data_IF_955218765724
#
_entry.id   IF_955218765724
#
_cell.length_a   1.000
_cell.length_b   1.000
_cell.length_c   1.000
_cell.angle_alpha   90.00
_cell.angle_beta   90.00
_cell.angle_gamma   90.00
#
_symmetry.space_group_name_H-M   'P 1'
#
loop_
_entity.id
_entity.type
_entity.pdbx_description
1 polymer ?
#
# COMPACT_ATOMS: atom_id res chain seq x y z
N UNK A 1 24.76 -29.00 -24.76
CA UNK A 1 23.59 -29.10 -24.90
C UNK A 1 22.14 -28.62 -23.79
N UNK A 2 22.20 -30.27 -23.57
CA UNK A 2 21.22 -31.06 -22.18
C UNK A 2 21.70 -29.88 -21.04
N UNK A 3 23.16 -30.00 -20.64
CA UNK A 3 23.17 -29.63 -19.14
C UNK A 3 23.11 -27.90 -19.23
N UNK A 4 23.52 -27.01 -20.23
CA UNK A 4 22.97 -25.52 -20.54
C UNK A 4 21.44 -25.49 -20.29
N UNK A 5 20.86 -26.24 -21.04
CA UNK A 5 19.19 -25.99 -20.69
C UNK A 5 18.58 -26.34 -19.84
N UNK A 6 18.81 -27.44 -18.83
CA UNK A 6 19.08 -28.01 -17.67
C UNK A 6 18.80 -26.81 -16.32
N UNK A 7 20.36 -26.00 -16.63
CA UNK A 7 20.69 -24.85 -15.99
C UNK A 7 19.55 -23.26 -15.90
N UNK A 8 19.38 -23.47 -17.22
CA UNK A 8 18.27 -22.30 -17.50
C UNK A 8 17.17 -22.25 -17.29
N UNK A 9 16.24 -23.43 -16.91
CA UNK A 9 15.34 -24.24 -16.06
C UNK A 9 15.18 -24.10 -14.26
N UNK A 10 16.59 -24.07 -14.59
CA UNK A 10 16.61 -24.00 -12.40
C UNK A 10 16.95 -22.38 -12.39
N UNK A 11 17.20 -22.08 -13.30
CA UNK A 11 17.49 -20.02 -13.41
C UNK A 11 16.12 -19.87 -13.16
N UNK A 12 15.25 -20.04 -14.37
CA UNK A 12 13.91 -19.82 -14.46
C UNK A 12 12.94 -19.97 -13.59
N UNK A 13 13.12 -21.39 -13.07
CA UNK A 13 12.49 -21.80 -11.52
C UNK A 13 12.79 -21.24 -10.51
N UNK A 14 14.40 -20.43 -10.09
CA UNK A 14 14.63 -19.69 -9.30
C UNK A 14 13.79 -18.42 -9.15
N UNK A 15 13.95 -17.78 -10.07
CA UNK A 15 13.07 -16.92 -10.06
C UNK A 15 11.32 -16.65 -10.10
N UNK A 16 10.65 -17.68 -9.69
CA UNK A 16 9.53 -18.12 -9.22
C UNK A 16 9.66 -18.32 -7.51
N UNK A 17 10.77 -18.07 -7.26
CA UNK A 17 10.55 -18.74 -5.50
C UNK A 17 10.44 -17.51 -5.02
N UNK A 18 11.19 -16.22 -6.18
CA UNK A 18 11.07 -14.79 -5.22
C UNK A 18 9.62 -14.37 -5.12
N UNK A 19 8.34 -15.24 -5.27
CA UNK A 19 7.31 -14.53 -5.27
C UNK A 19 6.50 -14.58 -4.58
N UNK A 20 7.21 -15.37 -2.82
CA UNK A 20 6.91 -15.51 -1.34
C UNK A 20 7.15 -14.41 -0.83
N UNK A 21 6.99 -12.71 -0.76
CA UNK A 21 7.90 -11.80 -0.04
C UNK A 21 7.03 -10.71 -0.49
N UNK A 22 5.52 -10.72 -0.63
CA UNK A 22 5.09 -9.28 -0.37
C UNK A 22 5.36 -9.08 0.86
N UNK A 23 6.03 -8.32 0.99
CA UNK A 23 7.02 -7.85 2.69
C UNK A 23 5.88 -7.20 3.18
N UNK A 24 5.51 -8.03 4.51
CA UNK A 24 4.21 -7.70 5.34
C UNK A 24 5.25 -6.00 5.82
N UNK A 25 4.83 -4.91 5.21
CA UNK A 25 5.20 -3.97 5.93
C UNK A 25 4.00 -3.45 6.66
N UNK A 26 4.59 -3.49 8.15
CA UNK A 26 4.01 -3.63 9.27
C UNK A 26 2.96 -2.31 9.16
N UNK A 27 1.97 -1.72 8.36
CA UNK A 27 0.98 -0.82 8.23
C UNK A 27 -0.34 -1.53 8.68
N UNK A 28 -1.08 -0.94 9.34
CA UNK A 28 -2.10 -2.06 10.22
C UNK A 28 -3.13 -2.56 9.27
N UNK A 29 -3.35 -3.34 9.26
CA UNK A 29 -4.41 -4.55 9.14
C UNK A 29 -5.74 -4.04 8.00
N UNK A 30 -5.46 -3.04 6.83
CA UNK A 30 -6.10 -3.24 6.03
C UNK A 30 -6.27 -4.63 5.19
N UNK A 31 -7.65 -5.40 5.42
CA UNK A 31 -7.63 -6.26 4.63
C UNK A 31 -8.11 -5.85 3.00
N UNK A 32 -7.00 -5.66 2.07
CA UNK A 32 -7.67 -4.81 0.42
C UNK A 32 -7.77 -6.42 -0.17
N UNK A 33 -9.26 -6.10 -1.08
CA UNK A 33 -9.60 -7.07 -1.94
C UNK A 33 -8.66 -6.74 -3.12
N UNK A 34 -7.95 -7.77 -3.64
CA UNK A 34 -6.49 -7.67 -4.42
C UNK A 34 -7.53 -8.19 -5.81
N UNK A 35 -7.22 -7.39 -7.01
CA UNK A 35 -7.97 -7.73 -7.71
C UNK A 35 -6.27 -8.13 -9.39
N UNK A 36 -6.47 -8.64 -10.01
CA UNK A 36 -5.25 -8.76 -10.39
C UNK A 36 -4.64 -8.06 -11.80
N UNK A 37 -5.72 -7.36 -12.16
CA UNK A 37 -5.38 -5.75 -13.63
C UNK A 37 -5.29 -4.55 -13.00
N UNK A 38 -6.55 -4.16 -12.24
CA UNK A 38 -6.56 -3.05 -11.28
C UNK A 38 -8.26 -3.31 -10.15
N UNK A 39 -7.14 -2.40 -9.46
CA UNK A 39 -7.81 -2.50 -7.92
C UNK A 39 -7.94 -1.20 -7.43
N UNK A 40 -9.10 -0.69 -6.91
CA UNK A 40 -8.87 0.41 -6.34
C UNK A 40 -9.94 0.30 -4.50
N UNK A 41 -8.77 -0.04 -3.89
CA UNK A 41 -9.87 -0.86 -2.47
C UNK A 41 -9.69 0.70 -1.53
N UNK A 42 -10.61 0.63 -0.31
CA UNK A 42 -10.77 1.83 0.37
C UNK A 42 -10.68 0.85 1.73
N UNK A 43 -9.53 0.67 2.56
CA UNK A 43 -9.40 -0.22 3.42
C UNK A 43 -9.86 0.52 4.91
N UNK A 44 -10.80 0.87 5.59
CA UNK A 44 -11.04 1.43 7.09
C UNK A 44 -9.87 0.63 7.66
N UNK A 45 -8.98 1.41 8.93
CA UNK A 45 -7.96 0.86 9.91
C UNK A 45 -8.61 1.15 11.32
N UNK A 46 -8.26 2.60 11.82
CA UNK A 46 -8.54 2.39 13.49
C UNK A 46 -9.68 3.50 13.77
N UNK A 47 -10.35 3.65 14.37
CA UNK A 47 -10.86 4.73 15.11
C UNK A 47 -10.59 4.93 16.61
N UNK A 48 -10.12 5.98 16.02
CA UNK A 48 -9.25 6.39 17.86
C UNK A 48 -10.58 7.38 18.43
N UNK A 49 -11.61 7.81 17.92
CA UNK A 49 -12.70 8.96 18.88
C UNK A 49 -13.91 8.33 17.94
N UNK A 50 -14.90 7.19 18.35
CA UNK A 50 -16.36 7.82 17.83
C UNK A 50 -17.11 8.58 17.90
N UNK A 51 -16.99 9.19 19.08
CA UNK A 51 -17.83 9.93 19.67
C UNK A 51 -17.71 11.76 19.08
N UNK A 52 -16.70 11.83 18.11
CA UNK A 52 -16.52 13.27 17.28
C UNK A 52 -16.56 12.93 15.88
N UNK A 53 -17.55 13.75 15.39
CA UNK A 53 -17.65 14.18 13.60
C UNK A 53 -15.86 14.99 13.15
N UNK A 54 -15.41 14.16 12.31
CA UNK A 54 -14.02 14.85 11.67
C UNK A 54 -15.14 15.93 10.51
N UNK A 55 -14.37 17.03 10.76
CA UNK A 55 -14.28 18.23 9.65
C UNK A 55 -13.08 18.45 9.11
N UNK A 56 -12.76 17.82 8.82
CA UNK A 56 -10.87 18.11 8.35
C UNK A 56 -10.34 16.78 7.56
N UNK A 57 -10.03 16.73 6.44
CA UNK A 57 -9.50 15.33 6.05
C UNK A 57 -8.00 15.73 5.30
N UNK A 58 -6.99 14.92 5.32
CA UNK A 58 -5.59 15.26 4.80
C UNK A 58 -5.69 13.63 4.05
N UNK A 59 -4.17 14.00 3.11
CA UNK A 59 -4.03 12.77 2.36
C UNK A 59 -2.99 12.80 2.24
N UNK A 60 -2.02 12.00 2.21
CA UNK A 60 -0.15 11.28 2.14
C UNK A 60 -0.35 10.05 1.30
N UNK A 61 0.37 10.28 0.17
CA UNK A 61 0.54 8.61 -1.05
C UNK A 61 2.17 8.58 -1.03
N UNK A 62 2.18 7.41 -1.01
CA UNK A 62 3.60 6.73 -1.47
C UNK A 62 3.59 6.17 -2.77
N UNK A 63 4.35 5.52 -3.90
CA UNK A 63 3.96 5.18 -4.86
C UNK A 63 5.22 4.28 -4.96
N UNK A 64 5.08 3.08 -5.42
CA UNK A 64 5.94 1.86 -5.98
C UNK A 64 5.51 1.67 -7.57
N UNK A 65 6.88 1.63 -8.17
CA UNK A 65 6.86 1.30 -9.81
C UNK A 65 7.26 0.04 -10.02
N UNK A 66 7.00 -1.17 -10.40
CA UNK A 66 7.51 -2.69 -10.55
C UNK A 66 8.37 -3.12 -9.71
N UNK A 67 7.95 -2.65 -8.28
CA UNK A 67 8.49 -3.39 -7.27
C UNK A 67 9.96 -2.84 -7.09
N UNK A 68 10.16 -2.02 -7.59
CA UNK A 68 11.87 -1.60 -7.61
C UNK A 68 12.24 -0.41 -7.46
N UNK A 69 11.07 0.74 -7.68
CA UNK A 69 11.57 1.97 -7.06
C UNK A 69 9.66 2.26 -6.49
N UNK A 70 10.45 2.27 -4.80
CA UNK A 70 9.45 3.09 -3.86
C UNK A 70 9.83 4.72 -3.72
N UNK A 71 8.82 5.72 -4.05
CA UNK A 71 8.87 6.94 -2.89
C UNK A 71 8.10 7.69 -2.71
N UNK A 72 7.90 8.32 -1.80
CA UNK A 72 6.91 9.72 -1.23
C UNK A 72 6.47 9.17 0.36
N UNK A 73 5.77 10.18 0.63
CA UNK A 73 5.57 9.48 2.25
C UNK A 73 3.90 9.30 2.58
N UNK A 74 3.98 8.45 3.31
CA UNK A 74 2.13 8.13 3.59
C UNK A 74 2.07 8.05 4.82
N UNK A 75 3.03 8.83 5.82
CA UNK A 75 2.89 8.80 7.15
C UNK A 75 1.58 9.45 7.66
N UNK A 76 0.72 9.33 8.79
CA UNK A 76 -0.12 9.77 9.60
C UNK A 76 0.15 11.50 9.72
N UNK A 77 1.34 11.51 9.75
CA UNK A 77 1.81 13.03 10.07
C UNK A 77 1.47 13.86 9.13
N UNK A 78 2.40 13.24 7.62
CA UNK A 78 2.19 14.49 6.92
C UNK A 78 1.26 14.09 6.20
N UNK A 79 0.03 13.15 6.48
CA UNK A 79 -1.43 13.14 5.83
C UNK A 79 -2.53 14.22 7.32
N UNK A 80 -2.17 14.50 8.46
CA UNK A 80 -2.57 15.50 9.33
C UNK A 80 -2.41 17.02 8.67
N UNK A 81 -0.61 17.01 8.42
CA UNK A 81 -0.26 18.18 8.22
C UNK A 81 -0.53 18.75 6.87
N UNK A 82 -0.96 18.32 5.84
CA UNK A 82 -1.68 18.29 4.60
C UNK A 82 -3.27 18.82 5.17
N UNK A 83 -4.09 17.64 5.76
CA UNK A 83 -5.35 18.21 6.02
C UNK A 83 -5.25 19.72 7.47
N UNK A 84 -4.11 20.07 7.82
CA UNK A 84 -4.31 21.02 9.34
C UNK A 84 -5.16 20.15 10.22
N UNK A 85 -4.36 18.85 10.52
CA UNK A 85 -5.20 17.93 11.58
C UNK A 85 -4.31 18.69 12.79
N UNK A 86 -5.35 18.64 13.83
CA UNK A 86 -4.68 18.35 15.21
C UNK A 86 -4.96 17.61 15.95
N UNK A 87 -6.51 17.10 15.80
CA UNK A 87 -6.79 15.61 16.85
C UNK A 87 -7.27 14.50 15.58
N UNK A 88 -6.97 13.62 15.56
CA UNK A 88 -6.73 12.44 15.06
C UNK A 88 -8.17 11.52 15.26
N UNK A 89 -9.52 11.28 14.25
CA UNK A 89 -10.33 10.77 14.87
C UNK A 89 -10.35 9.50 14.20
N UNK A 90 -10.07 9.05 13.08
CA UNK A 90 -9.76 7.78 11.88
C UNK A 90 -8.89 8.08 10.97
N UNK A 91 -8.36 6.58 10.97
CA UNK A 91 -7.10 6.67 9.56
C UNK A 91 -8.19 5.50 8.62
N UNK A 92 -8.28 5.88 7.51
CA UNK A 92 -8.38 4.71 6.43
C UNK A 92 -7.27 4.90 5.39
N UNK A 93 -6.66 3.49 4.88
CA UNK A 93 -5.93 3.77 3.53
C UNK A 93 -6.49 3.50 1.96
N UNK A 94 -6.10 3.96 1.02
CA UNK A 94 -6.33 3.76 -0.10
C UNK A 94 -5.52 2.93 -0.76
N UNK A 95 -5.54 1.86 -1.51
CA UNK A 95 -4.27 1.18 -2.04
C UNK A 95 -5.37 0.80 -3.49
N UNK A 96 -4.09 1.54 -4.59
CA UNK A 96 -4.56 1.58 -5.68
C UNK A 96 -3.48 0.20 -6.48
N UNK A 97 -3.40 -0.77 -6.75
CA UNK A 97 -2.68 -1.43 -7.71
C UNK A 97 -3.45 -1.65 -9.30
N UNK A 98 -2.38 -1.33 -10.19
CA UNK A 98 -2.41 -1.79 -11.47
C UNK A 98 -1.73 -2.94 -12.35
N UNK A 99 -2.14 -3.77 -13.05
CA UNK A 99 -1.11 -4.66 -13.64
C UNK A 99 -0.57 -5.90 -12.97
N UNK A 100 -1.17 -6.70 -12.26
CA UNK A 100 -0.02 -7.79 -11.03
C UNK A 100 0.88 -6.48 -10.32
N UNK A 101 0.51 -5.57 -9.86
CA UNK A 101 1.48 -4.72 -8.93
C UNK A 101 2.79 -3.96 -9.57
N UNK A 102 2.76 -3.53 -11.25
CA UNK A 102 2.87 -3.27 -11.73
C UNK A 102 3.27 -1.39 -11.15
N UNK A 103 2.12 -1.09 -10.74
CA UNK A 103 2.28 0.01 -10.39
C UNK A 103 1.46 0.21 -9.19
N UNK A 104 2.08 0.70 -8.04
CA UNK A 104 1.15 0.18 -6.60
C UNK A 104 0.95 1.64 -5.81
N UNK A 105 0.16 2.17 -5.28
CA UNK A 105 -0.07 3.27 -4.86
C UNK A 105 -0.85 3.11 -3.44
N UNK A 106 -0.09 3.04 -2.21
CA UNK A 106 -0.76 3.32 -0.69
C UNK A 106 -0.70 4.85 -0.71
N UNK A 107 -2.21 5.28 0.03
CA UNK A 107 -2.35 6.37 0.57
C UNK A 107 -2.87 5.95 1.81
N UNK A 108 -2.56 7.60 2.83
CA UNK A 108 -3.09 7.28 3.84
C UNK A 108 -4.00 8.61 4.32
N UNK A 109 -5.15 7.93 4.63
CA UNK A 109 -6.37 9.30 4.51
C UNK A 109 -6.88 10.00 6.14
N UNK A 110 -6.15 10.90 6.58
CA UNK A 110 -6.31 11.30 8.26
C UNK A 110 -7.73 11.85 8.42
N UNK A 111 -8.54 11.64 9.41
CA UNK A 111 -9.74 12.38 9.31
C UNK A 111 -9.69 13.18 10.36
N UNK A 112 -9.90 14.37 11.27
CA UNK A 112 -9.81 14.31 12.16
C UNK A 112 -10.29 16.11 12.43
N UNK A 113 -9.97 16.94 13.06
CA UNK A 113 -10.43 18.29 13.58
C UNK A 113 -8.52 19.00 14.01
#
# INVERSE_FOLDING_TARGET
MKRGLALLAVALYALTLTGCGIGSLNQPSASFAMAGIYSDVKGGTQVLDNGVAPSKTGKSCSHQILGIIAHGDNTVESAMADGGISKLVYINYELKHVVWGVYTQLCTVARGN
#
